data_IF_633183991391
#
_entry.id   IF_633183991391
#
_cell.length_a   1.000
_cell.length_b   1.000
_cell.length_c   1.000
_cell.angle_alpha   90.00
_cell.angle_beta   90.00
_cell.angle_gamma   90.00
#
_symmetry.space_group_name_H-M   'P 1'
#
loop_
_entity.id
_entity.type
_entity.pdbx_description
1 polymer ?
#
# COMPACT_ATOMS: atom_id res chain seq x y z
N UNK A 1 -5.91 -29.29 33.38
CA UNK A 1 -6.72 -28.56 32.44
C UNK A 1 -6.47 -28.50 31.33
N UNK A 2 -6.64 -29.04 30.08
CA UNK A 2 -6.15 -29.12 29.00
C UNK A 2 -6.31 -27.61 28.15
N UNK A 3 -5.12 -27.50 27.13
CA UNK A 3 -4.95 -26.64 26.47
C UNK A 3 -5.47 -26.83 24.97
N UNK A 4 -6.78 -26.30 24.75
CA UNK A 4 -7.39 -26.64 23.48
C UNK A 4 -7.82 -25.01 23.30
N UNK A 5 -7.71 -24.49 22.10
CA UNK A 5 -7.42 -24.73 20.94
C UNK A 5 -6.93 -23.55 20.37
N UNK A 6 -6.68 -22.82 19.63
CA UNK A 6 -6.33 -21.23 18.69
C UNK A 6 -5.88 -21.87 17.22
N UNK A 7 -6.40 -23.14 16.52
CA UNK A 7 -6.00 -23.20 15.44
C UNK A 7 -7.34 -22.16 14.49
N UNK A 8 -7.96 -22.48 14.34
CA UNK A 8 -9.02 -21.87 13.26
C UNK A 8 -9.21 -20.78 12.92
N UNK A 9 -8.24 -19.78 13.37
CA UNK A 9 -8.04 -18.73 12.53
C UNK A 9 -7.22 -18.92 11.09
N UNK A 10 -6.37 -19.59 11.27
CA UNK A 10 -4.94 -19.48 10.20
C UNK A 10 -5.85 -20.35 9.16
N UNK A 11 -6.26 -21.63 8.91
CA UNK A 11 -6.57 -21.97 7.98
C UNK A 11 -7.75 -21.03 7.11
N UNK A 12 -8.60 -20.13 7.51
CA UNK A 12 -9.19 -19.20 6.74
C UNK A 12 -7.91 -18.28 5.58
N UNK A 13 -7.31 -17.10 6.42
CA UNK A 13 -6.11 -16.57 6.35
C UNK A 13 -5.53 -17.46 4.63
N UNK A 14 -4.80 -18.60 5.06
CA UNK A 14 -4.31 -19.60 3.71
C UNK A 14 -5.39 -19.59 2.50
N UNK A 15 -6.84 -19.81 2.87
CA UNK A 15 -7.97 -20.08 1.50
C UNK A 15 -8.04 -18.86 1.11
N UNK A 16 -8.00 -17.67 1.35
CA UNK A 16 -8.17 -16.61 0.95
C UNK A 16 -7.06 -16.14 -0.30
N UNK A 17 -5.92 -16.03 0.57
CA UNK A 17 -4.96 -15.90 -0.25
C UNK A 17 -4.46 -17.19 -1.58
N UNK A 18 -5.04 -17.76 -1.35
CA UNK A 18 -4.85 -19.48 -2.51
C UNK A 18 -5.64 -19.01 -3.70
N UNK A 19 -7.20 -18.25 -3.33
CA UNK A 19 -8.02 -18.11 -4.00
C UNK A 19 -7.58 -16.58 -5.06
N UNK A 20 -7.09 -15.52 -4.41
CA UNK A 20 -6.38 -14.35 -5.48
C UNK A 20 -5.43 -14.81 -6.17
N UNK A 21 -4.23 -16.27 -5.40
CA UNK A 21 -3.23 -16.75 -6.76
C UNK A 21 -3.80 -17.39 -8.23
N UNK A 22 -5.20 -17.80 -8.02
CA UNK A 22 -5.16 -18.59 -8.58
C UNK A 22 -6.69 -18.12 -10.06
N UNK A 23 -6.70 -16.69 -9.50
CA UNK A 23 -8.30 -16.27 -10.24
C UNK A 23 -7.11 -15.48 -11.72
N UNK A 24 -6.13 -15.57 -11.87
CA UNK A 24 -5.73 -14.59 -13.46
C UNK A 24 -4.67 -15.57 -13.96
N UNK A 25 -5.46 -16.46 -14.75
CA UNK A 25 -5.13 -16.48 -16.38
C UNK A 25 -5.73 -17.68 -17.59
N UNK A 26 -6.42 -16.71 -17.72
CA UNK A 26 -7.33 -17.45 -18.82
C UNK A 26 -7.55 -16.10 -20.04
N UNK A 27 -6.09 -15.77 -21.23
CA UNK A 27 -6.33 -17.19 -22.50
C UNK A 27 -6.84 -16.38 -23.26
N UNK A 28 -6.52 -15.45 -24.05
CA UNK A 28 -6.87 -14.59 -25.24
C UNK A 28 -5.37 -14.79 -26.16
N UNK A 29 -5.38 -15.50 -27.35
CA UNK A 29 -4.16 -16.13 -28.11
C UNK A 29 -4.75 -15.06 -29.04
N UNK A 30 -3.48 -14.69 -29.25
CA UNK A 30 -2.56 -13.99 -30.90
C UNK A 30 -3.78 -14.15 -32.03
N UNK A 31 -3.50 -12.86 -32.78
CA UNK A 31 -3.67 -12.67 -34.19
C UNK A 31 -2.24 -12.01 -34.50
N UNK A 32 -1.55 -12.47 -35.12
CA UNK A 32 -0.32 -11.89 -35.72
C UNK A 32 -0.37 -10.94 -36.48
N UNK A 33 0.03 -9.77 -36.81
CA UNK A 33 0.69 -8.69 -37.93
C UNK A 33 2.20 -8.29 -37.32
N UNK A 34 2.51 -9.23 -38.73
CA UNK A 34 4.24 -8.53 -38.67
C UNK A 34 4.02 -7.02 -39.54
N UNK A 35 4.58 -6.22 -38.50
CA UNK A 35 5.08 -4.92 -38.85
C UNK A 35 6.83 -4.49 -38.31
N UNK A 36 7.83 -4.77 -39.32
CA UNK A 36 9.02 -4.70 -39.27
C UNK A 36 9.12 -3.19 -39.21
N UNK A 37 9.28 -2.91 -37.80
CA UNK A 37 10.12 -1.38 -37.87
C UNK A 37 11.07 -1.35 -36.35
N UNK A 38 11.92 -0.61 -36.95
CA UNK A 38 13.10 -0.02 -36.00
C UNK A 38 13.23 -0.16 -34.34
N UNK A 39 14.26 -0.62 -34.30
CA UNK A 39 15.44 -0.59 -32.83
C UNK A 39 15.92 0.46 -32.47
N UNK A 40 14.89 1.27 -31.74
CA UNK A 40 16.30 2.30 -31.23
C UNK A 40 14.91 2.65 -29.76
N UNK A 41 13.99 2.22 -29.47
CA UNK A 41 13.18 2.65 -28.16
C UNK A 41 12.82 2.09 -27.26
N UNK A 42 13.92 1.08 -26.69
CA UNK A 42 13.82 -0.18 -25.86
C UNK A 42 14.40 0.65 -24.57
N UNK A 43 15.19 1.21 -24.62
CA UNK A 43 15.96 1.90 -23.20
C UNK A 43 15.27 2.91 -21.83
N UNK A 44 13.86 3.70 -23.03
CA UNK A 44 13.27 4.11 -22.09
C UNK A 44 12.39 3.75 -21.53
N UNK A 45 11.91 2.69 -21.04
CA UNK A 45 10.88 2.16 -20.56
C UNK A 45 11.60 1.23 -18.91
N UNK A 46 12.48 0.64 -19.44
CA UNK A 46 13.64 0.63 -18.05
C UNK A 46 13.63 1.56 -16.94
N UNK A 47 13.98 2.80 -17.71
CA UNK A 47 14.30 3.91 -16.53
C UNK A 47 13.39 4.36 -16.20
N UNK A 48 12.01 4.36 -16.47
CA UNK A 48 10.61 4.94 -15.88
C UNK A 48 10.24 3.44 -15.11
N UNK A 49 10.45 2.24 -15.10
CA UNK A 49 9.96 1.46 -14.21
C UNK A 49 10.88 1.43 -13.07
N UNK A 50 12.29 1.51 -13.00
CA UNK A 50 13.15 1.45 -11.94
C UNK A 50 12.95 2.63 -11.08
N UNK A 51 12.30 3.60 -11.76
CA UNK A 51 11.62 5.36 -11.06
C UNK A 51 10.38 4.61 -10.12
N UNK A 52 9.66 4.14 -10.72
CA UNK A 52 8.39 3.71 -10.31
C UNK A 52 8.43 2.75 -9.21
N UNK A 53 9.51 2.12 -9.20
CA UNK A 53 9.95 1.09 -8.29
C UNK A 53 10.46 1.55 -7.00
N UNK A 54 11.43 2.69 -6.98
CA UNK A 54 11.79 3.39 -6.11
C UNK A 54 10.94 4.21 -5.55
N UNK A 55 10.08 4.91 -6.59
CA UNK A 55 8.86 5.67 -6.12
C UNK A 55 8.21 4.48 -4.93
N UNK A 56 7.61 3.33 -5.49
CA UNK A 56 6.89 2.04 -4.54
C UNK A 56 7.26 2.19 -3.10
N UNK A 57 8.93 1.81 -3.24
CA UNK A 57 9.58 1.81 -2.06
C UNK A 57 10.16 2.83 -1.04
N UNK A 58 9.88 3.91 -1.30
CA UNK A 58 9.58 5.42 -0.54
C UNK A 58 8.61 5.01 0.02
N UNK A 59 6.90 5.11 -0.89
CA UNK A 59 5.60 5.11 -0.33
C UNK A 59 5.43 3.96 0.66
N UNK A 60 6.15 3.11 0.30
CA UNK A 60 6.01 1.89 1.32
C UNK A 60 6.67 2.25 3.08
N UNK A 61 7.66 2.79 2.78
CA UNK A 61 8.40 3.29 4.17
C UNK A 61 7.33 4.16 4.57
N UNK A 62 6.96 5.52 3.53
CA UNK A 62 6.06 6.44 4.57
C UNK A 62 5.48 5.85 5.18
N UNK A 63 4.05 4.81 4.61
CA UNK A 63 3.46 3.93 5.16
C UNK A 63 3.91 3.48 6.33
N UNK A 64 4.99 2.78 6.76
CA UNK A 64 5.41 1.76 7.78
C UNK A 64 5.69 3.10 9.04
N UNK A 65 6.05 3.99 8.15
CA UNK A 65 6.79 5.04 9.21
C UNK A 65 5.55 5.71 10.11
N UNK A 66 4.79 6.50 8.68
CA UNK A 66 4.07 7.98 9.62
C UNK A 66 2.76 7.54 9.40
N UNK A 67 2.10 6.44 8.54
CA UNK A 67 0.61 6.45 8.37
C UNK A 67 -0.03 5.72 8.90
N UNK A 68 0.74 3.94 9.39
CA UNK A 68 0.54 3.15 10.35
C UNK A 68 -0.20 2.94 11.91
N UNK A 69 0.49 4.03 12.63
CA UNK A 69 -0.19 4.33 13.96
C UNK A 69 -1.53 5.07 13.50
N UNK A 70 -1.77 6.25 12.27
CA UNK A 70 -2.06 6.82 11.99
C UNK A 70 -3.86 5.51 11.73
N UNK A 71 -3.58 5.25 10.98
CA UNK A 71 -4.31 3.99 10.73
C UNK A 71 -5.34 3.21 11.43
N UNK A 72 -3.90 2.70 12.14
CA UNK A 72 -4.69 2.09 13.51
C UNK A 72 -5.64 2.74 14.51
N UNK A 73 -5.52 4.10 14.81
CA UNK A 73 -6.10 5.38 15.43
C UNK A 73 -7.45 5.51 14.93
N UNK A 74 -7.55 5.15 13.27
CA UNK A 74 -8.80 5.81 12.83
C UNK A 74 -9.74 4.66 12.61
N UNK A 75 -9.08 2.91 12.71
CA UNK A 75 -9.97 1.59 12.77
C UNK A 75 -10.02 1.96 14.07
N UNK A 76 -9.58 2.35 15.31
CA UNK A 76 -10.06 2.59 16.80
C UNK A 76 -11.00 2.67 17.29
N UNK A 77 -10.56 4.28 16.46
CA UNK A 77 -12.37 5.30 16.69
C UNK A 77 -13.30 4.52 15.42
N UNK A 78 -12.95 4.25 14.61
CA UNK A 78 -14.41 3.81 13.83
C UNK A 78 -15.04 2.60 14.71
N UNK A 79 -14.52 1.57 15.02
CA UNK A 79 -15.09 0.28 15.85
C UNK A 79 -15.37 0.87 17.46
N UNK A 80 -15.03 1.80 18.15
CA UNK A 80 -15.62 2.56 18.83
C UNK A 80 -17.11 2.79 18.97
N UNK A 81 -17.43 3.41 17.88
CA UNK A 81 -18.58 4.29 17.65
C UNK A 81 -19.38 3.82 16.30
N UNK A 82 -19.96 2.53 16.84
CA UNK A 82 -20.89 2.15 15.26
C UNK A 82 -21.56 2.90 14.54
N UNK A 83 -21.88 2.83 12.83
CA UNK A 83 -22.69 3.50 12.19
C UNK A 83 -24.01 3.45 12.24
N UNK A 84 -24.72 2.56 12.90
CA UNK A 84 -25.95 2.65 13.22
C UNK A 84 -26.59 3.39 14.31
N UNK A 85 -25.87 2.69 15.35
CA UNK A 85 -26.32 3.53 16.76
C UNK A 85 -25.55 3.69 17.69
N UNK A 86 -24.30 3.78 17.66
CA UNK A 86 -23.04 4.65 18.16
C UNK A 86 -22.62 3.49 19.22
N UNK A 87 -23.00 2.02 18.37
CA UNK A 87 -22.33 1.07 19.96
C UNK A 87 -21.35 0.64 19.10
N UNK A 88 -20.41 -0.06 19.97
CA UNK A 88 -18.75 -0.77 19.97
C UNK A 88 -18.77 -2.44 18.75
N UNK A 89 -18.60 -1.92 17.64
CA UNK A 89 -18.27 -2.78 16.80
C UNK A 89 -17.91 -3.64 16.81
N UNK A 90 -18.14 -4.90 16.84
CA UNK A 90 -17.81 -6.76 17.16
C UNK A 90 -17.76 -7.40 16.18
N UNK A 91 -16.59 -8.29 16.07
CA UNK A 91 -17.06 -9.46 15.18
C UNK A 91 -16.41 -9.42 13.17
N UNK A 92 -15.92 -7.78 13.21
CA UNK A 92 -15.91 -7.63 11.99
C UNK A 92 -14.03 -7.81 11.70
N UNK A 93 -13.85 -8.30 10.45
CA UNK A 93 -12.56 -7.96 9.89
C UNK A 93 -12.64 -7.01 8.74
N UNK A 94 -11.77 -5.69 8.63
CA UNK A 94 -11.53 -4.92 7.62
C UNK A 94 -10.72 -5.61 7.04
N UNK A 95 -10.37 -5.64 5.84
CA UNK A 95 -8.96 -5.25 5.05
C UNK A 95 -8.90 -4.10 3.98
N UNK A 96 -7.65 -3.88 3.96
CA UNK A 96 -7.52 -2.78 3.33
C UNK A 96 -6.61 -3.15 2.17
N UNK A 97 -7.32 -3.22 0.49
CA UNK A 97 -7.18 -3.64 -0.42
C UNK A 97 -5.74 -3.18 -0.88
N UNK A 98 -5.73 -1.77 -0.60
CA UNK A 98 -4.68 -0.83 -0.84
C UNK A 98 -4.82 0.43 -0.70
N UNK A 99 -2.88 0.76 -0.67
CA UNK A 99 -3.32 2.52 -0.03
C UNK A 99 -1.98 2.99 -1.20
N UNK A 100 -2.69 4.04 -1.94
CA UNK A 100 -1.99 4.83 -3.26
C UNK A 100 -1.53 6.29 -2.14
N UNK A 101 -0.35 6.45 -2.68
CA UNK A 101 0.33 7.55 -1.79
C UNK A 101 0.98 8.22 -3.11
N UNK A 102 0.36 9.66 -3.67
CA UNK A 102 0.92 10.53 -4.55
C UNK A 102 2.17 10.76 -4.79
N UNK A 103 3.61 10.42 -4.84
CA UNK A 103 4.67 10.77 -4.50
C UNK A 103 5.65 12.01 -5.75
N UNK A 104 6.41 12.55 -5.36
CA UNK A 104 6.97 13.52 -5.82
C UNK A 104 8.45 13.41 -5.96
N UNK A 105 9.36 13.53 -7.20
CA UNK A 105 10.68 13.88 -7.25
C UNK A 105 10.79 15.28 -6.67
N UNK A 106 12.34 15.30 -5.21
CA UNK A 106 12.70 16.18 -4.98
C UNK A 106 13.91 16.97 -6.00
N UNK A 107 13.45 18.24 -6.13
CA UNK A 107 14.38 18.43 -7.59
C UNK A 107 15.54 18.97 -6.05
N UNK A 108 15.81 19.49 -5.00
CA UNK A 108 16.91 19.45 -4.59
C UNK A 108 17.91 18.22 -3.89
N UNK A 109 18.93 18.07 -4.76
CA UNK A 109 20.51 17.57 -3.98
C UNK A 109 21.57 18.49 -4.56
N UNK A 110 21.43 20.08 -4.40
CA UNK A 110 23.04 20.64 -4.44
C UNK A 110 23.53 20.54 -2.71
N UNK A 111 24.39 19.17 -3.03
CA UNK A 111 25.50 18.86 -2.34
C UNK A 111 25.59 19.61 -0.99
N UNK A 112 25.22 19.25 -0.11
CA UNK A 112 25.63 19.21 1.05
C UNK A 112 25.91 17.93 2.14
N UNK A 113 26.76 17.69 2.15
CA UNK A 113 27.38 16.79 3.58
C UNK A 113 27.05 15.37 3.58
N UNK A 114 28.17 14.65 2.82
CA UNK A 114 28.80 13.17 3.14
C UNK A 114 28.56 13.30 4.93
N UNK A 115 27.69 12.54 5.34
CA UNK A 115 27.90 11.95 6.34
C UNK A 115 27.51 10.04 6.30
N UNK A 116 28.70 9.29 6.52
CA UNK A 116 28.68 7.97 6.35
C UNK A 116 27.50 7.53 6.97
N UNK A 117 26.64 6.85 6.99
CA UNK A 117 26.42 5.34 7.37
C UNK A 117 24.95 4.61 6.34
N UNK A 118 25.26 3.58 5.67
CA UNK A 118 24.11 2.63 5.70
C UNK A 118 23.23 2.98 4.50
N UNK A 119 23.20 2.45 3.43
CA UNK A 119 22.42 2.37 1.96
C UNK A 119 21.55 2.10 1.83
N UNK A 120 20.61 1.98 2.40
CA UNK A 120 19.32 1.91 2.12
C UNK A 120 18.43 2.96 2.54
N UNK A 121 18.81 4.33 3.08
CA UNK A 121 18.07 5.16 3.31
C UNK A 121 18.29 6.27 2.00
N UNK A 122 18.63 6.18 0.88
CA UNK A 122 19.15 6.90 -0.33
C UNK A 122 17.74 6.93 -0.86
N UNK A 123 17.59 5.82 -1.54
CA UNK A 123 15.76 6.39 -2.16
C UNK A 123 14.63 7.25 -1.56
N UNK A 124 14.58 6.89 -0.21
CA UNK A 124 13.56 7.97 0.82
C UNK A 124 13.94 9.23 0.77
N UNK A 125 15.52 9.68 0.31
CA UNK A 125 15.56 11.13 0.34
C UNK A 125 15.54 11.70 -0.87
N UNK A 126 15.44 10.80 -2.41
CA UNK A 126 14.68 11.50 -3.87
C UNK A 126 13.29 11.75 -3.86
N UNK A 127 12.45 11.01 -3.03
CA UNK A 127 10.70 11.12 -3.21
C UNK A 127 10.63 12.07 -2.00
N UNK A 128 9.13 12.40 -2.12
CA UNK A 128 8.31 12.87 -0.82
C UNK A 128 6.91 13.27 -1.64
N UNK A 129 5.62 12.52 -0.70
CA UNK A 129 4.80 12.85 -0.60
C UNK A 129 4.31 14.65 -1.42
N UNK A 130 3.45 14.77 -2.81
CA UNK A 130 2.80 15.19 -3.18
C UNK A 130 2.48 16.78 -2.37
N UNK A 131 1.61 15.83 -1.06
CA UNK A 131 1.19 16.60 -0.16
C UNK A 131 1.75 16.27 0.97
N UNK A 132 1.63 17.08 2.55
CA UNK A 132 2.02 16.73 3.40
C UNK A 132 0.85 15.65 3.90
N UNK A 133 1.09 14.29 4.19
CA UNK A 133 -0.08 13.46 4.59
C UNK A 133 0.28 13.81 6.57
N UNK A 134 -0.82 14.24 6.73
CA UNK A 134 -1.09 14.32 8.36
C UNK A 134 -2.21 12.93 9.04
N UNK A 135 -1.67 12.42 10.09
CA UNK A 135 -1.97 11.23 10.98
C UNK A 135 -3.66 11.42 11.30
N UNK A 136 -4.02 12.95 11.28
CA UNK A 136 -5.45 13.08 11.59
C UNK A 136 -6.01 13.33 10.62
N UNK A 137 -5.57 13.44 8.85
CA UNK A 137 -6.32 13.47 7.89
C UNK A 137 -6.24 11.50 8.09
N UNK A 138 -5.57 10.99 7.87
CA UNK A 138 -5.70 9.44 7.82
C UNK A 138 -6.37 8.73 8.79
N UNK A 139 -6.43 9.30 9.75
CA UNK A 139 -7.63 8.70 11.10
C UNK A 139 -8.92 9.31 10.79
N UNK A 140 -9.62 10.64 10.20
CA UNK A 140 -10.68 11.17 9.62
C UNK A 140 -11.03 9.84 8.50
N UNK A 141 -10.19 10.30 7.42
CA UNK A 141 -10.40 9.07 6.32
C UNK A 141 -11.16 7.66 6.69
N UNK A 142 -10.35 7.16 6.93
CA UNK A 142 -10.33 5.87 7.24
C UNK A 142 -11.43 5.73 8.51
N UNK A 143 -11.82 6.32 9.16
CA UNK A 143 -13.23 6.54 10.12
C UNK A 143 -14.03 5.95 8.97
N UNK A 144 -14.31 7.43 8.16
CA UNK A 144 -15.45 7.53 7.58
C UNK A 144 -15.83 6.31 6.26
N UNK A 145 -14.38 5.85 5.74
CA UNK A 145 -14.62 4.61 4.81
C UNK A 145 -15.06 3.32 5.66
N UNK A 146 -14.31 3.24 6.97
CA UNK A 146 -15.05 2.08 7.62
C UNK A 146 -16.64 1.92 7.68
N UNK A 147 -16.75 3.24 8.22
CA UNK A 147 -18.27 3.13 8.68
C UNK A 147 -19.25 3.60 7.34
N UNK A 148 -18.89 3.76 6.05
CA UNK A 148 -19.41 3.86 4.94
C UNK A 148 -19.29 2.22 4.14
N UNK A 149 -18.35 1.15 4.56
CA UNK A 149 -18.43 0.09 4.05
C UNK A 149 -19.21 -1.20 4.96
N UNK A 150 -19.52 -0.29 6.14
CA UNK A 150 -20.38 -1.28 6.90
C UNK A 150 -22.08 -0.83 7.62
N UNK A 151 -22.25 -0.11 5.96
CA UNK A 151 -23.74 0.15 5.81
C UNK A 151 -24.09 -0.56 4.19
#
# INVERSE_FOLDING_TARGET
>A
IGKEGDSAGKDVYDDVQYRIGQGGLMGMKEEEEEGENDNNNQDLDSSQAAAAAAANTAALEIWKTELRGSAVAGFQLAMRAGALCEEPIRGVLVILEGVEIAMKKKKHVRAASSSSSKDDNVVSSLFQSAKPLSGGMIVAALRSGIRCALL
#
